data_IF_230429386649
#
_entry.id   IF_230429386649
#
_cell.length_a   1.000
_cell.length_b   1.000
_cell.length_c   1.000
_cell.angle_alpha   90.00
_cell.angle_beta   90.00
_cell.angle_gamma   90.00
#
_symmetry.space_group_name_H-M   'P 1'
#
loop_
_entity.id
_entity.type
_entity.pdbx_description
1 polymer ?
#
# COMPACT_ATOMS: atom_id res chain seq x y z
N UNK A 1 21.50 -29.86 65.42
CA UNK A 1 21.94 -29.68 64.30
C UNK A 1 22.03 -31.41 64.09
N UNK A 2 20.84 -31.47 63.13
CA UNK A 2 21.00 -33.10 62.62
C UNK A 2 21.08 -33.42 61.24
N UNK A 3 21.98 -33.85 60.82
CA UNK A 3 21.67 -34.36 59.56
C UNK A 3 20.45 -34.96 58.78
N UNK A 4 20.11 -34.53 58.25
CA UNK A 4 19.18 -35.27 56.65
C UNK A 4 19.29 -34.53 55.79
N UNK A 5 20.56 -35.97 54.95
CA UNK A 5 20.10 -35.37 53.40
C UNK A 5 19.24 -36.23 52.49
N UNK A 6 18.37 -35.24 51.67
CA UNK A 6 17.41 -35.00 50.94
C UNK A 6 18.03 -35.81 49.88
N UNK A 7 18.58 -36.97 49.97
CA UNK A 7 18.55 -37.91 48.30
C UNK A 7 17.54 -37.75 47.64
N UNK A 8 17.32 -37.53 46.72
CA UNK A 8 16.57 -37.92 45.26
C UNK A 8 16.56 -38.22 43.94
N UNK A 9 17.64 -38.27 43.53
CA UNK A 9 17.39 -38.16 41.54
C UNK A 9 17.88 -36.79 40.75
N UNK A 10 19.51 -36.36 41.35
CA UNK A 10 20.06 -36.43 39.78
C UNK A 10 19.73 -37.30 38.56
N UNK A 11 18.59 -37.79 38.35
CA UNK A 11 18.13 -38.59 37.22
C UNK A 11 18.07 -38.04 36.41
N UNK A 12 19.30 -37.69 35.65
CA UNK A 12 20.11 -38.01 33.84
C UNK A 12 18.42 -38.15 33.10
N UNK A 13 18.06 -37.04 32.10
CA UNK A 13 17.58 -36.49 30.77
C UNK A 13 18.30 -35.52 30.21
N UNK A 14 19.82 -36.17 29.56
CA UNK A 14 19.78 -35.80 28.70
C UNK A 14 18.83 -35.73 27.26
N UNK A 15 17.94 -34.62 26.65
CA UNK A 15 17.44 -34.49 25.66
C UNK A 15 18.35 -34.45 24.45
N UNK A 16 19.10 -34.94 24.00
CA UNK A 16 19.52 -35.30 22.73
C UNK A 16 18.86 -36.12 21.93
N UNK A 17 18.78 -35.95 20.90
CA UNK A 17 18.25 -36.78 19.56
C UNK A 17 16.47 -37.17 19.90
N UNK A 18 15.63 -37.12 18.94
CA UNK A 18 16.40 -37.66 17.38
C UNK A 18 15.16 -36.98 16.40
N UNK A 19 15.36 -36.53 15.44
CA UNK A 19 14.36 -36.85 14.16
C UNK A 19 12.96 -36.75 14.66
N UNK A 20 11.94 -35.60 13.57
CA UNK A 20 10.90 -36.25 12.46
C UNK A 20 10.16 -34.41 12.14
N UNK A 21 10.91 -34.14 11.14
CA UNK A 21 10.30 -33.63 10.05
C UNK A 21 11.18 -34.03 8.77
N UNK A 22 11.98 -35.25 8.51
CA UNK A 22 11.55 -35.95 7.52
C UNK A 22 10.09 -36.27 7.06
N UNK A 23 9.36 -35.61 6.47
CA UNK A 23 8.48 -35.59 5.66
C UNK A 23 7.57 -37.04 5.20
N UNK A 24 7.73 -37.88 5.74
CA UNK A 24 7.25 -39.13 5.48
C UNK A 24 5.80 -39.05 4.79
N UNK A 25 5.61 -38.48 3.61
CA UNK A 25 5.10 -38.50 2.35
C UNK A 25 5.33 -40.01 2.00
N UNK A 26 4.76 -41.22 2.49
CA UNK A 26 4.89 -42.14 1.35
C UNK A 26 5.02 -42.30 -0.11
N UNK A 27 5.38 -42.41 -0.46
CA UNK A 27 5.25 -43.18 -2.16
C UNK A 27 3.67 -42.70 -2.77
N UNK A 28 4.02 -41.88 -3.22
CA UNK A 28 3.02 -40.92 -3.57
C UNK A 28 2.98 -40.41 -5.33
N UNK A 29 2.18 -40.29 -6.37
CA UNK A 29 2.62 -40.24 -7.92
C UNK A 29 2.75 -38.93 -8.40
N UNK A 30 3.89 -39.14 -9.29
CA UNK A 30 3.61 -38.00 -10.53
C UNK A 30 2.89 -36.39 -9.70
N UNK A 31 4.11 -35.30 -9.46
CA UNK A 31 3.57 -34.24 -9.50
C UNK A 31 5.14 -33.61 -8.99
N UNK A 32 6.00 -32.95 -10.48
CA UNK A 32 6.75 -32.06 -10.17
C UNK A 32 6.21 -30.78 -10.14
N UNK A 33 5.87 -30.36 -8.61
CA UNK A 33 6.02 -29.21 -8.02
C UNK A 33 6.83 -29.11 -7.53
N UNK A 34 8.12 -28.50 -8.33
CA UNK A 34 9.23 -27.88 -8.15
C UNK A 34 9.13 -27.07 -6.95
N UNK A 35 9.54 -27.36 -5.64
CA UNK A 35 9.96 -26.15 -4.50
C UNK A 35 9.87 -24.77 -4.78
N UNK A 36 9.51 -24.10 -4.64
CA UNK A 36 8.76 -22.01 -5.11
C UNK A 36 10.00 -21.97 -4.39
N UNK A 37 11.11 -21.52 -4.56
CA UNK A 37 11.94 -20.98 -3.89
C UNK A 37 11.29 -19.59 -3.20
N UNK A 38 11.30 -19.25 -1.93
CA UNK A 38 10.82 -18.29 -1.01
C UNK A 38 11.34 -17.46 -1.94
N UNK A 39 10.32 -15.83 -2.70
CA UNK A 39 10.90 -14.40 -3.06
C UNK A 39 11.25 -13.98 -1.79
N UNK A 40 12.57 -13.44 -2.58
CA UNK A 40 13.42 -12.79 -1.77
C UNK A 40 12.70 -11.48 -1.35
N UNK A 41 12.80 -10.88 -0.07
CA UNK A 41 12.16 -9.75 0.26
C UNK A 41 13.05 -8.48 -0.60
N UNK A 42 11.85 -8.02 -0.62
CA UNK A 42 11.70 -6.36 -1.57
C UNK A 42 12.15 -5.74 -0.46
N UNK A 43 12.88 -4.82 -0.86
CA UNK A 43 13.50 -3.46 0.28
C UNK A 43 12.60 -1.81 -1.11
N UNK A 44 11.28 -1.25 -0.57
CA UNK A 44 10.37 -0.60 -1.18
C UNK A 44 11.16 0.96 -0.87
N UNK A 45 11.94 1.31 -1.79
CA UNK A 45 12.17 2.99 -1.99
C UNK A 45 11.20 4.17 -2.21
N UNK A 46 11.68 5.13 -1.70
CA UNK A 46 10.67 6.41 -2.31
C UNK A 46 10.80 6.52 -3.80
N UNK A 47 11.32 6.21 -4.86
CA UNK A 47 11.39 6.08 -5.82
C UNK A 47 10.37 5.45 -6.52
N UNK A 48 10.22 3.85 -5.87
CA UNK A 48 9.24 2.81 -6.14
C UNK A 48 7.67 3.24 -5.84
N UNK A 49 7.55 3.97 -4.74
CA UNK A 49 6.38 4.77 -4.07
C UNK A 49 6.25 6.15 -5.39
N UNK A 50 6.75 6.65 -5.69
CA UNK A 50 6.46 7.78 -6.72
C UNK A 50 6.21 7.84 -8.04
N UNK A 51 6.93 6.05 -8.55
CA UNK A 51 6.59 5.58 -9.76
C UNK A 51 5.79 5.10 -9.96
N UNK A 52 4.97 4.60 -8.75
CA UNK A 52 3.55 3.64 -9.07
C UNK A 52 2.49 4.53 -8.53
N UNK A 53 3.29 5.86 -8.00
CA UNK A 53 2.02 7.18 -8.16
C UNK A 53 1.91 7.64 -9.46
N UNK A 54 2.64 8.36 -9.97
CA UNK A 54 2.74 8.35 -11.57
C UNK A 54 2.11 7.20 -12.57
N UNK A 55 1.84 6.08 -12.22
CA UNK A 55 1.33 5.23 -13.03
C UNK A 55 -0.40 4.93 -12.42
N UNK A 56 -0.83 5.66 -11.77
CA UNK A 56 -2.03 5.63 -11.55
C UNK A 56 -3.27 6.67 -12.90
N UNK A 57 -3.78 5.75 -13.64
CA UNK A 57 -4.24 6.10 -14.31
C UNK A 57 -4.96 7.52 -14.16
N UNK A 58 -5.18 8.26 -15.72
CA UNK A 58 -5.82 9.56 -15.28
C UNK A 58 -7.23 9.52 -14.69
N UNK A 59 -7.92 10.15 -13.56
CA UNK A 59 -9.37 9.91 -13.02
C UNK A 59 -10.36 11.16 -14.40
N UNK A 60 -11.76 10.83 -14.88
CA UNK A 60 -12.65 12.05 -14.61
C UNK A 60 -13.21 12.34 -13.52
N UNK A 61 -13.40 13.26 -12.78
CA UNK A 61 -13.97 13.94 -12.06
C UNK A 61 -14.88 14.72 -12.54
N UNK A 62 -16.45 15.00 -12.75
CA UNK A 62 -17.19 15.77 -13.51
C UNK A 62 -16.54 16.02 -14.70
N UNK A 63 -16.28 17.64 -15.03
CA UNK A 63 -15.93 17.88 -16.37
C UNK A 63 -14.38 18.32 -16.27
N UNK A 64 -13.45 17.33 -15.29
CA UNK A 64 -12.19 17.82 -14.77
C UNK A 64 -11.30 16.19 -15.20
N UNK A 65 -10.33 16.24 -15.52
CA UNK A 65 -9.25 15.57 -15.71
C UNK A 65 -8.26 15.57 -14.53
N UNK A 66 -8.14 14.83 -14.20
CA UNK A 66 -6.86 14.39 -12.95
C UNK A 66 -5.67 13.45 -13.62
N UNK A 67 -4.46 13.84 -13.19
CA UNK A 67 -3.63 13.36 -14.26
C UNK A 67 -2.33 13.18 -12.97
N UNK A 68 -1.81 11.78 -12.77
CA UNK A 68 -0.70 11.59 -11.68
C UNK A 68 0.38 11.70 -12.36
N UNK A 69 0.65 11.57 -13.59
CA UNK A 69 1.67 11.14 -14.49
C UNK A 69 3.03 12.42 -13.78
N UNK A 70 2.60 13.61 -13.87
CA UNK A 70 4.05 14.42 -13.54
C UNK A 70 3.40 14.56 -11.96
N UNK A 71 3.41 14.05 -11.35
CA UNK A 71 3.38 13.73 -9.85
C UNK A 71 5.16 13.69 -9.45
N UNK A 72 5.71 14.70 -8.49
CA UNK A 72 7.19 14.43 -7.91
C UNK A 72 6.63 14.08 -6.49
N UNK A 73 7.78 13.15 -5.95
CA UNK A 73 7.54 12.62 -4.84
C UNK A 73 7.34 13.62 -3.63
N UNK A 74 6.35 13.39 -3.01
CA UNK A 74 6.50 14.07 -1.61
C UNK A 74 5.27 13.51 -0.70
N UNK A 75 5.10 13.98 1.26
CA UNK A 75 4.52 13.37 1.52
C UNK A 75 2.92 13.87 1.20
N UNK A 76 2.85 15.06 1.12
CA UNK A 76 1.89 15.68 0.51
C UNK A 76 1.54 16.43 -1.15
N UNK A 77 0.76 15.83 -1.89
CA UNK A 77 0.89 16.30 -2.98
C UNK A 77 -0.48 16.88 -3.71
N UNK A 78 -0.60 18.23 -4.46
CA UNK A 78 -1.60 18.57 -4.68
C UNK A 78 -1.63 18.49 -6.67
N UNK A 79 -2.63 17.88 -6.85
CA UNK A 79 -2.81 17.56 -8.33
C UNK A 79 -4.25 18.96 -8.38
N UNK A 80 -3.42 19.79 -9.28
CA UNK A 80 -4.54 20.59 -10.19
C UNK A 80 -5.69 19.78 -11.40
N UNK A 81 -6.36 19.92 -11.50
CA UNK A 81 -7.35 18.78 -12.95
C UNK A 81 -7.19 20.33 -14.10
N UNK A 82 -7.34 19.69 -15.61
CA UNK A 82 -7.62 20.25 -16.33
C UNK A 82 -9.17 20.27 -16.58
N UNK A 83 -9.60 21.31 -16.83
CA UNK A 83 -11.32 21.45 -17.48
C UNK A 83 -11.26 20.34 -18.66
N UNK A 84 -12.22 19.43 -19.36
CA UNK A 84 -12.79 19.41 -20.40
C UNK A 84 -13.30 20.32 -21.42
N UNK A 85 -12.97 20.18 -22.51
CA UNK A 85 -13.86 20.78 -23.43
C UNK A 85 -15.00 20.39 -24.18
N UNK A 86 -14.87 18.51 -23.82
CA UNK A 86 -15.57 17.46 -24.23
C UNK A 86 -15.41 16.52 -23.92
N UNK A 87 -16.53 15.88 -23.19
CA UNK A 87 -16.61 14.63 -22.49
C UNK A 87 -16.78 15.25 -20.95
N UNK A 88 -16.48 13.65 -20.37
CA UNK A 88 -16.79 13.68 -18.54
C UNK A 88 -18.43 13.32 -18.12
N UNK A 89 -18.62 13.87 -17.36
CA UNK A 89 -20.07 13.89 -16.55
C UNK A 89 -20.29 15.07 -15.88
N UNK A 90 -21.80 15.15 -15.92
CA UNK A 90 -22.73 16.28 -15.75
C UNK A 90 -22.78 16.33 -13.67
N UNK A 91 -22.26 14.89 -13.77
CA UNK A 91 -22.28 14.71 -12.12
C UNK A 91 -20.68 14.13 -11.32
N UNK A 92 -21.27 14.44 -10.40
CA UNK A 92 -20.31 13.90 -9.47
C UNK A 92 -19.91 12.22 -9.56
N UNK A 93 -18.22 12.20 -9.06
CA UNK A 93 -17.56 10.99 -8.84
C UNK A 93 -18.46 10.29 -7.64
N UNK A 94 -19.13 9.50 -6.72
CA UNK A 94 -18.90 8.91 -5.20
C UNK A 94 -18.08 8.81 -4.73
N UNK A 95 -17.47 8.98 -3.46
CA UNK A 95 -16.49 8.50 -2.46
C UNK A 95 -15.79 6.80 -3.15
N UNK A 96 -16.91 6.37 -2.83
CA UNK A 96 -16.76 4.87 -3.18
C UNK A 96 -15.71 4.74 -4.42
N UNK A 97 -16.29 5.22 -5.61
CA UNK A 97 -15.83 5.09 -6.97
C UNK A 97 -14.08 5.42 -6.87
N UNK A 98 -14.21 6.98 -6.50
CA UNK A 98 -12.82 7.80 -6.33
C UNK A 98 -11.77 6.87 -5.37
N UNK A 99 -12.15 6.62 -4.10
CA UNK A 99 -11.15 5.47 -3.41
C UNK A 99 -10.85 4.49 -4.34
N UNK A 100 -11.70 3.18 -4.88
CA UNK A 100 -11.56 2.19 -5.75
C UNK A 100 -10.65 2.10 -7.09
N UNK A 101 -10.80 3.86 -7.67
CA UNK A 101 -9.94 3.58 -8.46
C UNK A 101 -8.85 4.16 -8.56
N UNK A 102 -8.37 4.81 -7.12
CA UNK A 102 -7.18 5.05 -7.00
C UNK A 102 -6.25 4.09 -6.11
N UNK A 103 -7.04 3.24 -5.14
CA UNK A 103 -6.64 1.82 -4.77
C UNK A 103 -6.29 0.89 -5.98
N UNK A 104 -7.34 0.91 -7.03
CA UNK A 104 -6.97 -0.06 -7.87
C UNK A 104 -5.44 0.10 -9.25
N UNK A 105 -5.12 1.76 -9.16
CA UNK A 105 -4.73 1.62 -10.41
C UNK A 105 -3.29 2.47 -9.42
N UNK A 106 -3.48 2.40 -8.08
CA UNK A 106 -1.72 1.96 -7.36
C UNK A 106 -1.56 0.86 -7.35
N UNK A 107 -0.50 0.68 -7.65
CA UNK A 107 0.12 -1.16 -8.03
C UNK A 107 1.90 -0.50 -7.21
N UNK A 108 2.17 -0.97 -5.74
CA UNK A 108 3.56 -0.87 -5.30
C UNK A 108 3.99 -2.33 -5.02
N UNK A 109 5.28 -2.82 -6.09
CA UNK A 109 5.49 -3.78 -5.97
C UNK A 109 6.01 -4.26 -4.23
N UNK A 110 5.41 -5.42 -3.65
CA UNK A 110 5.83 -5.72 -2.06
C UNK A 110 5.08 -5.02 -1.13
N UNK A 111 4.24 -4.29 -1.56
CA UNK A 111 2.95 -3.26 -0.46
C UNK A 111 1.78 -4.01 -0.71
N UNK A 112 0.96 -4.11 0.26
CA UNK A 112 -0.76 -3.49 0.43
C UNK A 112 -0.47 -1.85 0.37
N UNK A 113 -2.06 -1.66 -0.70
CA UNK A 113 -2.35 -0.11 -0.99
C UNK A 113 -3.46 0.18 0.02
N UNK A 114 -4.21 0.42 0.53
CA UNK A 114 -5.27 1.17 0.98
C UNK A 114 -5.46 2.88 0.20
N UNK A 115 -7.02 3.50 -0.12
CA UNK A 115 -6.99 4.58 -0.10
C UNK A 115 -8.49 4.85 0.56
N UNK A 116 -8.23 6.59 1.29
CA UNK A 116 -9.20 6.79 1.87
C UNK A 116 -9.39 8.16 1.42
N UNK A 117 -10.62 8.54 0.79
CA UNK A 117 -11.34 10.34 0.66
C UNK A 117 -11.78 10.58 1.87
N UNK A 118 -11.15 11.93 2.52
CA UNK A 118 -11.44 12.18 3.61
C UNK A 118 -12.34 13.30 3.45
N UNK A 119 -13.22 13.43 4.32
CA UNK A 119 -14.05 14.45 4.26
C UNK A 119 -15.01 13.91 3.62
N UNK A 120 -16.48 15.30 2.71
CA UNK A 120 -17.01 14.94 1.66
C UNK A 120 -16.95 15.22 0.46
N UNK A 121 -17.09 14.91 -0.77
CA UNK A 121 -16.92 14.66 -1.85
C UNK A 121 -18.23 16.00 -2.40
N UNK A 122 -17.41 17.22 -2.97
CA UNK A 122 -18.06 18.33 -3.17
C UNK A 122 -19.17 18.11 -4.19
N UNK A 123 -20.42 19.12 -4.16
CA UNK A 123 -21.00 18.72 -5.23
C UNK A 123 -20.17 19.31 -6.90
N UNK A 124 -21.15 18.86 -8.30
CA UNK A 124 -19.87 19.35 -9.26
C UNK A 124 -19.78 20.78 -9.61
N UNK A 125 -20.72 21.67 -8.64
CA UNK A 125 -20.53 23.45 -8.66
C UNK A 125 -19.92 23.70 -8.24
N UNK A 126 -18.89 23.02 -7.87
CA UNK A 126 -17.88 23.66 -5.95
C UNK A 126 -17.16 23.61 -6.36
N UNK A 127 -16.09 24.40 -5.96
CA UNK A 127 -14.37 24.70 -6.44
C UNK A 127 -13.84 24.25 -5.10
N UNK A 128 -14.08 23.34 -3.65
CA UNK A 128 -13.87 22.13 -3.54
C UNK A 128 -12.81 21.41 -3.36
N UNK A 129 -11.93 21.50 -2.54
CA UNK A 129 -10.71 20.46 -3.02
C UNK A 129 -11.46 18.80 -2.53
N UNK A 130 -10.85 17.82 -3.18
CA UNK A 130 -10.70 16.27 -2.50
C UNK A 130 -9.82 15.76 -1.81
N UNK A 131 -9.94 15.56 -1.06
CA UNK A 131 -8.62 14.88 -0.20
C UNK A 131 -8.62 13.20 0.13
N UNK A 132 -7.59 12.66 -0.48
CA UNK A 132 -7.05 11.49 -0.64
C UNK A 132 -6.03 11.29 -0.04
N UNK A 133 -5.92 10.33 1.35
CA UNK A 133 -5.20 9.27 2.01
C UNK A 133 -4.75 8.28 1.26
N UNK A 134 -3.66 8.06 1.36
CA UNK A 134 -2.92 6.51 0.83
C UNK A 134 -2.29 6.24 1.21
N UNK A 135 -2.76 4.81 2.46
CA UNK A 135 -1.51 3.99 2.90
C UNK A 135 -1.12 2.92 2.18
N UNK A 136 0.40 3.17 2.40
CA UNK A 136 1.09 2.13 1.79
C UNK A 136 1.40 1.38 2.81
N UNK A 137 1.22 0.46 3.28
CA UNK A 137 1.50 -1.12 3.98
C UNK A 137 2.92 -2.15 3.30
N UNK A 138 3.93 -2.48 3.73
CA UNK A 138 4.53 -3.60 3.14
C UNK A 138 4.12 -4.85 3.61
N UNK A 139 4.08 -5.64 2.52
CA UNK A 139 3.75 -7.06 2.68
C UNK A 139 4.31 -7.93 3.64
N UNK A 140 4.29 -8.59 3.98
CA UNK A 140 4.44 -10.08 4.97
C UNK A 140 6.37 -9.77 4.30
N UNK A 141 7.11 -9.69 5.22
CA UNK A 141 8.94 -9.93 4.83
C UNK A 141 9.01 -9.02 3.85
N UNK A 142 8.79 -7.79 3.74
CA UNK A 142 9.28 -6.93 3.00
C UNK A 142 9.01 -5.79 3.64
N UNK A 143 9.74 -4.85 3.37
CA UNK A 143 10.21 -3.33 4.25
C UNK A 143 10.30 -2.35 3.53
N UNK A 144 10.22 -0.95 3.73
CA UNK A 144 10.66 0.25 3.04
C UNK A 144 12.60 0.21 3.78
N UNK A 145 13.03 1.33 2.63
CA UNK A 145 14.60 1.41 2.70
C UNK A 145 14.81 2.14 4.36
N UNK A 146 15.69 2.29 4.51
CA UNK A 146 16.04 2.96 5.32
C UNK A 146 16.72 4.39 5.09
N UNK A 147 16.95 3.93 3.78
CA UNK A 147 17.79 5.14 3.28
C UNK A 147 17.57 6.13 1.89
N UNK A 148 16.88 5.58 1.43
CA UNK A 148 16.14 5.64 0.21
C UNK A 148 14.46 5.82 -0.15
N UNK A 149 13.93 6.32 1.30
CA UNK A 149 12.78 6.60 1.87
C UNK A 149 12.07 7.82 1.22
N UNK A 150 13.27 8.87 1.44
CA UNK A 150 12.81 10.35 0.80
C UNK A 150 12.55 10.52 -0.45
N UNK A 151 11.54 10.91 -0.86
CA UNK A 151 10.75 12.50 0.12
C UNK A 151 9.37 11.78 1.30
N UNK A 152 9.60 10.77 1.07
CA UNK A 152 8.14 9.64 2.09
C UNK A 152 9.02 9.29 3.43
N UNK A 153 7.79 9.59 4.73
CA UNK A 153 8.34 8.89 5.46
C UNK A 153 7.42 8.00 6.41
N UNK A 154 7.90 7.28 7.36
CA UNK A 154 7.29 6.08 7.75
C UNK A 154 6.51 6.71 8.84
N UNK A 155 5.16 6.31 9.33
CA UNK A 155 4.46 6.49 10.57
C UNK A 155 3.84 4.95 10.59
N UNK A 156 4.39 4.67 11.70
CA UNK A 156 4.65 3.03 11.97
C UNK A 156 5.09 2.04 11.09
N UNK A 157 4.06 1.53 10.72
CA UNK A 157 4.89 0.27 9.51
C UNK A 157 4.17 0.78 8.35
N UNK A 158 3.85 2.09 8.30
CA UNK A 158 3.11 2.20 7.06
C UNK A 158 3.87 3.63 6.25
N UNK A 159 3.50 3.88 4.92
CA UNK A 159 4.06 5.41 4.51
C UNK A 159 2.31 5.59 3.99
N UNK A 160 2.28 6.86 4.51
CA UNK A 160 0.80 7.84 4.00
C UNK A 160 1.21 8.71 3.19
N UNK A 161 0.49 9.31 2.40
CA UNK A 161 0.22 9.93 1.40
C UNK A 161 -1.10 10.62 1.53
N UNK A 162 -0.71 12.32 1.40
CA UNK A 162 -2.23 12.99 1.02
C UNK A 162 -2.04 13.22 -0.44
N UNK A 163 -3.04 13.18 -0.78
CA UNK A 163 -3.31 13.53 -2.36
C UNK A 163 -4.55 14.78 -2.23
N UNK A 164 -4.37 16.09 -2.74
CA UNK A 164 -5.13 16.73 -2.37
C UNK A 164 -5.63 17.19 -4.34
N UNK A 165 -7.20 16.91 -4.57
CA UNK A 165 -7.32 16.68 -5.96
C UNK A 165 -7.96 17.99 -5.72
N UNK A 166 -7.83 18.66 -7.06
CA UNK A 166 -8.13 20.32 -7.49
C UNK A 166 -8.67 20.36 -8.54
N UNK A 167 -9.79 21.09 -9.05
CA UNK A 167 -10.56 21.38 -10.32
C UNK A 167 -9.50 22.42 -11.30
N UNK A 168 -9.94 22.68 -12.26
CA UNK A 168 -8.73 23.32 -13.02
C UNK A 168 -8.37 25.01 -11.87
N UNK A 169 -8.09 25.83 -11.87
CA UNK A 169 -7.94 27.11 -11.38
C UNK A 169 -9.06 27.79 -11.61
N UNK A 170 -9.23 27.95 -10.43
CA UNK A 170 -11.08 29.24 -10.41
C UNK A 170 -12.39 28.43 -11.17
N UNK A 171 -12.31 27.30 -11.72
CA UNK A 171 -13.21 26.65 -12.08
C UNK A 171 -13.63 25.89 -11.37
N UNK A 172 -14.92 25.58 -11.37
CA UNK A 172 -15.67 24.48 -10.73
C UNK A 172 -15.55 22.98 -11.30
N UNK A 173 -16.08 21.89 -10.38
CA UNK A 173 -15.94 20.41 -10.98
C UNK A 173 -16.70 20.42 -12.60
N UNK A 174 -17.33 21.52 -12.89
CA UNK A 174 -18.66 21.43 -14.45
C UNK A 174 -17.61 22.01 -15.15
N UNK A 175 -16.20 22.31 -15.02
CA UNK A 175 -15.27 22.88 -15.78
C UNK A 175 -15.62 24.03 -16.06
N UNK A 176 -16.89 25.06 -15.72
CA UNK A 176 -16.92 26.76 -15.68
C UNK A 176 -15.94 27.29 -14.86
#
# INVERSE_FOLDING_TARGET
MNNTKIIFKSLLIMIVAISLFTVSCSKDEGGTTTPTTPAKPITITGQNITDALKKIPDITIGKTKISFSAIVGRATIEITGTALTSGGSDTMITQADLQTKIKDGLKVSGATVDAKVTGTVPTIDKTDNITVTITITPASGNSFSTTELTPYTKTGNDVVVKLTLKPQNTKKWDGQ
#
